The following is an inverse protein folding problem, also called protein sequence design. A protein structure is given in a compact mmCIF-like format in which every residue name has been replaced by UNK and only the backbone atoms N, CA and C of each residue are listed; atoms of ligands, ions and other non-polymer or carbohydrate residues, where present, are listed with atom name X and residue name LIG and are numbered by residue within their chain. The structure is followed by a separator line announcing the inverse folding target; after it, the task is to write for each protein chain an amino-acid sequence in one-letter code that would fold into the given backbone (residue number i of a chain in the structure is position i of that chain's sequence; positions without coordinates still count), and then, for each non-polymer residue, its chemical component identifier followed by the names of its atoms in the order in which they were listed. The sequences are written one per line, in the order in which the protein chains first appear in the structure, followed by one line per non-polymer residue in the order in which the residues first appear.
data_IF_257217912797
#
_entry.id   IF_257217912797
#
_cell.length_a   1.000
_cell.length_b   1.000
_cell.length_c   1.000
_cell.angle_alpha   90.00
_cell.angle_beta   90.00
_cell.angle_gamma   90.00
#
_symmetry.space_group_name_H-M   'P 1'
#
loop_
_entity.id
_entity.type
_entity.pdbx_description
1 polymer ?
#
# COMPACT_ATOMS: atom_id res chain seq x y z
N UNK A 1 -20.13 8.58 18.00
CA UNK A 1 -19.44 8.77 17.32
C UNK A 1 -18.88 7.77 16.69
N UNK A 2 -18.69 7.81 16.00
CA UNK A 2 -18.51 6.35 15.29
C UNK A 2 -17.23 6.16 15.57
N UNK A 3 -16.55 5.85 15.68
CA UNK A 3 -15.47 5.57 15.74
C UNK A 3 -15.07 5.04 14.79
N UNK A 4 -15.56 4.76 14.63
CA UNK A 4 -14.62 3.48 13.30
C UNK A 4 -14.55 4.10 12.62
N UNK A 5 -13.62 4.63 11.70
CA UNK A 5 -13.12 5.14 10.82
C UNK A 5 -12.44 4.65 9.42
N UNK A 6 -12.43 3.78 8.95
CA UNK A 6 -11.42 2.88 8.14
C UNK A 6 -10.93 4.14 6.95
N UNK A 7 -9.37 3.97 7.67
CA UNK A 7 -8.49 5.13 6.24
C UNK A 7 -8.47 4.77 5.46
N UNK A 8 -8.53 5.35 4.60
CA UNK A 8 -8.27 4.99 3.00
C UNK A 8 -7.11 5.95 2.79
N UNK A 9 -6.15 5.64 2.37
CA UNK A 9 -4.95 5.61 1.97
C UNK A 9 -4.42 6.17 0.16
N UNK A 10 -3.97 6.66 0.07
CA UNK A 10 -3.58 7.40 -1.74
C UNK A 10 -2.09 6.59 -1.29
N UNK A 11 -2.04 6.03 -2.84
CA UNK A 11 -0.64 5.07 -2.65
C UNK A 11 -0.12 5.12 -4.17
N UNK A 12 0.87 5.39 -4.37
CA UNK A 12 1.72 5.24 -5.67
C UNK A 12 3.37 4.13 -5.85
N UNK A 13 2.61 3.29 -5.99
CA UNK A 13 3.60 1.98 -6.42
C UNK A 13 4.88 2.52 -7.02
N UNK A 14 6.13 2.02 -6.97
CA UNK A 14 6.87 2.28 -8.00
C UNK A 14 7.75 0.84 -8.00
N UNK A 15 7.45 -0.08 -8.88
CA UNK A 15 8.01 -1.37 -9.08
C UNK A 15 9.15 -1.69 -9.68
N UNK A 16 9.93 -2.83 -9.64
CA UNK A 16 11.29 -2.94 -10.12
C UNK A 16 12.29 -2.20 -9.15
N UNK A 17 11.73 -1.52 -7.94
CA UNK A 17 12.70 -1.12 -7.57
C UNK A 17 14.13 -1.87 -6.80
N UNK A 18 15.60 -1.25 -6.17
CA UNK A 18 16.01 -1.68 -6.06
C UNK A 18 16.26 -1.82 -4.25
N UNK A 19 15.32 -1.51 -4.04
CA UNK A 19 15.43 -1.63 -2.46
C UNK A 19 13.44 -1.35 -2.14
N UNK A 20 12.71 -2.03 -1.04
CA UNK A 20 11.45 -1.54 -0.67
C UNK A 20 11.71 -0.68 0.43
N UNK A 21 11.00 0.27 0.09
CA UNK A 21 10.87 1.76 0.44
C UNK A 21 9.29 2.60 1.20
N UNK A 22 9.24 2.74 2.19
CA UNK A 22 7.92 3.74 2.15
C UNK A 22 7.70 5.31 3.08
N UNK A 23 7.82 6.09 1.51
CA UNK A 23 8.12 7.46 2.03
C UNK A 23 6.32 8.25 2.01
N UNK A 24 6.49 8.97 3.20
CA UNK A 24 5.15 9.58 3.29
C UNK A 24 5.37 11.11 3.35
N UNK A 25 4.46 11.52 2.41
CA UNK A 25 4.36 13.21 2.69
C UNK A 25 3.62 13.73 3.29
N UNK A 26 3.48 15.48 3.16
CA UNK A 26 2.77 16.09 4.16
C UNK A 26 1.10 15.81 3.96
N UNK A 27 0.49 15.00 3.48
CA UNK A 27 -0.74 15.10 3.33
C UNK A 27 -1.07 13.64 3.81
N UNK A 28 -0.31 12.75 3.92
CA UNK A 28 -0.77 11.13 4.38
C UNK A 28 -0.30 10.21 3.53
N UNK A 29 -0.51 10.50 2.22
CA UNK A 29 0.06 10.04 0.94
C UNK A 29 0.81 9.29 1.34
N UNK A 30 1.45 7.83 0.10
CA UNK A 30 2.02 7.15 0.29
C UNK A 30 2.59 7.36 -1.12
N UNK A 31 4.15 6.70 -1.18
CA UNK A 31 5.06 6.31 -2.26
C UNK A 31 5.54 5.39 -1.56
N UNK A 32 5.46 4.26 -2.31
CA UNK A 32 6.24 2.84 -1.96
C UNK A 32 7.05 2.04 -3.11
N UNK A 33 8.03 2.36 -2.99
CA UNK A 33 8.76 1.09 -3.62
C UNK A 33 9.03 -0.23 -3.43
N UNK A 34 8.90 -1.30 -4.31
CA UNK A 34 8.49 -2.84 -4.47
C UNK A 34 9.98 -2.56 -4.90
N UNK A 35 10.59 -4.08 -4.64
CA UNK A 35 11.60 -4.90 -5.76
C UNK A 35 10.48 -5.82 -6.77
N UNK A 36 9.59 -6.06 -6.31
CA UNK A 36 8.46 -6.84 -7.36
C UNK A 36 8.30 -6.77 -8.45
N UNK A 37 8.30 -7.24 -9.62
CA UNK A 37 7.90 -6.54 -10.83
C UNK A 37 6.14 -6.21 -10.85
N UNK A 38 5.51 -5.68 -11.97
CA UNK A 38 4.08 -5.30 -11.83
C UNK A 38 3.44 -6.32 -12.47
N UNK A 39 4.05 -7.49 -12.41
CA UNK A 39 3.29 -8.52 -12.86
C UNK A 39 2.81 -9.87 -12.38
N UNK A 40 1.67 -11.00 -12.23
CA UNK A 40 1.10 -12.01 -11.66
C UNK A 40 1.12 -11.43 -10.10
N UNK A 41 0.76 -10.22 -9.56
CA UNK A 41 0.40 -9.92 -8.50
C UNK A 41 1.48 -9.88 -7.33
N UNK A 42 2.68 -10.29 -8.05
CA UNK A 42 3.64 -9.89 -7.00
C UNK A 42 4.07 -8.85 -6.24
N UNK A 43 3.39 -7.45 -6.95
CA UNK A 43 4.14 -6.06 -6.72
C UNK A 43 2.93 -5.97 -5.28
N UNK A 44 1.29 -6.40 -5.49
CA UNK A 44 0.37 -6.24 -4.76
C UNK A 44 0.59 -6.88 -3.38
N UNK A 45 1.26 -8.17 -3.91
CA UNK A 45 1.85 -9.29 -2.16
C UNK A 45 2.62 -8.58 -1.50
N UNK A 46 3.88 -7.45 -2.30
CA UNK A 46 5.11 -6.87 -1.54
C UNK A 46 4.48 -6.02 -0.62
N UNK A 47 3.45 -4.90 -1.52
CA UNK A 47 3.31 -3.68 -1.11
C UNK A 47 2.05 -3.87 0.16
N UNK A 48 1.29 -5.18 0.20
CA UNK A 48 0.64 -5.23 1.34
C UNK A 48 1.48 -5.67 2.97
N UNK A 49 2.76 -6.46 2.58
CA UNK A 49 3.27 -6.90 3.65
C UNK A 49 4.13 -5.95 3.91
N UNK A 50 4.74 -4.65 3.36
CA UNK A 50 5.43 -3.45 3.67
C UNK A 50 4.24 -2.43 4.42
N UNK A 51 2.93 -2.95 3.95
CA UNK A 51 1.80 -1.62 4.56
C UNK A 51 1.55 -2.29 5.64
N UNK A 52 1.48 -3.95 5.85
CA UNK A 52 1.03 -4.26 7.10
C UNK A 52 2.14 -3.80 8.66
N UNK A 53 3.21 -4.13 7.85
CA UNK A 53 4.33 -3.53 8.85
C UNK A 53 4.22 -1.97 9.04
N UNK A 54 4.31 -1.24 8.15
CA UNK A 54 4.03 -0.12 8.52
C UNK A 54 2.94 0.23 9.50
N UNK A 55 2.13 -0.17 9.22
CA UNK A 55 0.79 0.25 9.79
C UNK A 55 0.89 -0.53 11.39
N UNK A 56 1.50 -1.58 11.29
CA UNK A 56 1.57 -2.38 12.71
C UNK A 56 0.11 -3.20 12.28
N UNK A 57 -0.08 -3.78 11.57
CA UNK A 57 -1.77 -4.47 11.64
C UNK A 57 -1.04 -5.43 10.67
N UNK A 58 -2.12 -7.07 10.90
CA UNK A 58 -1.86 -7.91 9.96
C UNK A 58 -2.42 -7.82 8.33
N UNK A 59 -1.55 -8.27 7.29
CA UNK A 59 -2.26 -8.31 5.97
C UNK A 59 -3.61 -8.63 5.57
N UNK A 60 -4.48 -9.35 6.26
CA UNK A 60 -5.64 -9.59 6.39
C UNK A 60 -6.64 -7.69 6.50
N UNK A 61 -5.92 -7.16 7.47
CA UNK A 61 -6.53 -5.78 7.60
C UNK A 61 -6.09 -4.86 6.17
N UNK A 62 -5.10 -4.93 5.42
CA UNK A 62 -4.67 -4.05 4.25
C UNK A 62 -5.54 -4.87 3.05
N UNK A 63 -6.27 -3.61 2.94
CA UNK A 63 -7.15 -4.16 1.26
C UNK A 63 -6.78 -2.81 0.33
N UNK A 64 -7.29 -3.53 -0.83
CA UNK A 64 -6.52 -2.72 -2.12
C UNK A 64 -8.00 -2.51 -2.63
N UNK A 65 -8.75 -1.15 -2.95
CA UNK A 65 -9.55 -0.77 -2.83
C UNK A 65 -9.91 -0.18 -4.32
N UNK A 66 -9.03 0.33 -4.62
CA UNK A 66 -8.81 0.84 -5.96
C UNK A 66 -7.58 0.66 -6.57
N UNK A 67 -7.75 0.60 -7.82
CA UNK A 67 -6.06 0.36 -9.00
C UNK A 67 -5.02 -0.93 -8.67
N UNK A 68 -6.32 -1.91 -8.44
CA UNK A 68 -5.22 -3.01 -8.36
C UNK A 68 -4.04 -3.44 -9.29
N UNK A 69 -4.37 -2.67 -10.93
CA UNK A 69 -3.40 -3.03 -11.86
C UNK A 69 -3.04 -1.89 -11.60
N UNK A 70 -3.06 -1.00 -11.11
CA UNK A 70 -2.60 0.37 -11.66
C UNK A 70 -1.53 0.67 -10.77
N UNK A 71 -0.49 1.57 -10.94
CA UNK A 71 0.36 2.15 -9.91
C UNK A 71 0.00 2.90 -9.13
N UNK A 72 -1.30 4.08 -9.45
CA UNK A 72 -2.32 4.59 -8.07
C UNK A 72 -2.97 3.64 -7.61
N UNK A 73 -2.68 3.68 -6.99
CA UNK A 73 -3.84 2.55 -5.68
C UNK A 73 -4.24 3.15 -4.20
N UNK A 74 -5.40 2.71 -4.30
CA UNK A 74 -5.95 3.35 -2.99
C UNK A 74 -6.32 2.15 -2.09
N UNK A 75 -5.94 2.09 -0.93
CA UNK A 75 -5.54 1.19 -0.09
C UNK A 75 -6.88 1.35 1.27
N UNK A 76 -7.17 0.67 2.13
CA UNK A 76 -8.07 0.69 3.33
C UNK A 76 -7.57 -0.08 4.58
N UNK A 77 -7.20 0.32 5.62
CA UNK A 77 -7.04 -0.40 6.52
C UNK A 77 -8.15 -0.55 7.38
N UNK A 78 -7.99 -1.99 7.62
CA UNK A 78 -9.75 -2.35 8.47
C UNK A 78 -9.49 -2.51 9.75
#
# INVERSE_FOLDING_TARGET
MSSVEQKSINIKVIPRSSVSHIEEDLMGNLKVRVKAPPVGGQANQELIGLLAEYYNVSKDQVEIIKGRTSRNKVIRIN
#
